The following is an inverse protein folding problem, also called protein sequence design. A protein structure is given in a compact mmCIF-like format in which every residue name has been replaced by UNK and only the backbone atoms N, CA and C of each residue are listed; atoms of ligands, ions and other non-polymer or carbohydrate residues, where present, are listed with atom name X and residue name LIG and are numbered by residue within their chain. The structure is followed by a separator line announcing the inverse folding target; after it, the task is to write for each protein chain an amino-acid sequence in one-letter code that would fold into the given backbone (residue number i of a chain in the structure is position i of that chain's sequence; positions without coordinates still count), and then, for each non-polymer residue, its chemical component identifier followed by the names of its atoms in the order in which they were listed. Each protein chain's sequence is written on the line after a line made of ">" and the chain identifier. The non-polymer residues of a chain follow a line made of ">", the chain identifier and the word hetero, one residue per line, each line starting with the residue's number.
data_IF_868307554058
#
_entry.id   IF_868307554058
#
_cell.length_a   1.000
_cell.length_b   1.000
_cell.length_c   1.000
_cell.angle_alpha   90.00
_cell.angle_beta   90.00
_cell.angle_gamma   90.00
#
_symmetry.space_group_name_H-M   'P 1'
#
loop_
_entity.id
_entity.type
_entity.pdbx_description
1 polymer ?
#
# COMPACT_ATOMS: atom_id res chain seq x y z
N UNK A 1 -22.43 -20.37 0.02
CA UNK A 1 -21.36 -20.49 0.77
C UNK A 1 -21.25 -20.07 1.95
N UNK A 2 -20.95 -20.92 3.43
CA UNK A 2 -20.99 -20.93 4.85
C UNK A 2 -19.65 -19.75 5.34
N UNK A 3 -20.10 -18.52 5.84
CA UNK A 3 -18.77 -17.87 6.29
C UNK A 3 -18.37 -18.08 7.11
N UNK A 4 -16.88 -18.18 7.59
CA UNK A 4 -16.25 -18.32 8.80
C UNK A 4 -15.02 -17.60 9.00
N UNK A 5 -15.17 -17.07 10.35
CA UNK A 5 -13.41 -16.16 10.05
C UNK A 5 -12.48 -17.71 10.33
N UNK A 6 -11.04 -17.03 9.95
CA UNK A 6 -9.59 -17.49 9.25
C UNK A 6 -9.32 -17.22 11.14
N UNK A 7 -8.64 -18.02 11.11
CA UNK A 7 -7.29 -18.44 12.36
C UNK A 7 -6.22 -17.46 12.27
N UNK A 8 -5.16 -16.83 12.44
CA UNK A 8 -4.38 -16.50 12.61
C UNK A 8 -3.13 -17.20 11.51
N UNK A 9 -3.05 -18.34 11.90
CA UNK A 9 -2.15 -19.15 11.37
C UNK A 9 -2.46 -19.55 9.73
N UNK A 10 -4.28 -19.57 9.17
CA UNK A 10 -4.77 -19.35 8.11
C UNK A 10 -4.38 -18.68 7.43
N UNK A 11 -4.31 -17.39 8.05
CA UNK A 11 -4.42 -15.98 7.68
C UNK A 11 -2.79 -16.17 6.87
N UNK A 12 -1.50 -16.41 7.61
CA UNK A 12 -0.81 -16.16 7.43
C UNK A 12 0.06 -17.57 5.93
N UNK A 13 -0.76 -18.54 6.09
CA UNK A 13 -0.81 -19.77 5.31
C UNK A 13 -1.09 -18.81 3.85
N UNK A 14 -2.30 -18.08 3.57
CA UNK A 14 -2.91 -17.14 2.56
C UNK A 14 -1.80 -16.52 2.14
N UNK A 15 -1.13 -15.90 3.17
CA UNK A 15 -0.57 -14.87 2.75
C UNK A 15 1.14 -15.43 1.87
N UNK A 16 1.85 -16.32 2.65
CA UNK A 16 2.29 -17.32 2.28
C UNK A 16 2.59 -17.41 0.68
N UNK A 17 1.13 -18.32 0.69
CA UNK A 17 1.19 -18.70 -1.02
C UNK A 17 1.01 -17.85 -1.79
N UNK A 18 0.31 -16.45 -1.69
CA UNK A 18 0.63 -15.07 -2.40
C UNK A 18 2.10 -14.96 -2.56
N UNK A 19 2.49 -14.63 -1.25
CA UNK A 19 3.78 -14.41 -1.42
C UNK A 19 4.74 -15.37 -2.46
N UNK A 20 4.92 -16.55 -2.43
CA UNK A 20 5.08 -17.54 -3.23
C UNK A 20 5.20 -17.39 -4.75
N UNK A 21 3.21 -17.08 -5.19
CA UNK A 21 3.01 -17.02 -6.49
C UNK A 21 3.80 -15.35 -7.10
N UNK A 22 3.93 -14.36 -6.36
CA UNK A 22 4.18 -13.08 -6.40
C UNK A 22 6.08 -13.35 -6.89
N UNK A 23 6.84 -14.36 -5.58
CA UNK A 23 7.55 -14.99 -6.13
C UNK A 23 8.40 -15.44 -7.66
N UNK A 24 7.07 -16.37 -7.54
CA UNK A 24 7.25 -17.14 -8.93
C UNK A 24 7.50 -16.17 -10.16
N UNK A 25 6.47 -15.56 -10.30
CA UNK A 25 6.26 -14.14 -11.37
C UNK A 25 6.93 -13.45 -11.48
N UNK A 26 7.85 -12.72 -10.20
CA UNK A 26 9.20 -11.94 -10.42
C UNK A 26 10.02 -12.74 -10.64
N UNK A 27 10.26 -14.26 -10.59
CA UNK A 27 11.33 -14.84 -11.41
C UNK A 27 11.60 -15.08 -12.61
N UNK A 28 9.93 -15.44 -13.34
CA UNK A 28 9.70 -15.71 -14.36
C UNK A 28 10.05 -14.28 -15.26
N UNK A 29 9.77 -12.91 -14.65
CA UNK A 29 9.70 -12.09 -15.56
C UNK A 29 11.02 -10.86 -15.35
N UNK A 30 12.12 -11.89 -14.48
CA UNK A 30 13.22 -10.86 -14.01
C UNK A 30 13.26 -9.76 -13.28
N UNK A 31 12.05 -10.06 -12.26
CA UNK A 31 11.66 -8.33 -11.60
C UNK A 31 12.12 -8.67 -9.98
N UNK A 32 13.06 -7.73 -9.70
CA UNK A 32 13.37 -7.65 -8.29
C UNK A 32 12.78 -7.21 -6.94
N UNK A 33 12.43 -8.22 -6.25
CA UNK A 33 11.83 -7.57 -5.42
C UNK A 33 13.14 -7.64 -3.55
N UNK A 34 12.33 -7.79 -2.56
CA UNK A 34 12.51 -7.54 -1.44
C UNK A 34 11.34 -7.59 -0.41
N UNK A 35 11.38 -8.68 0.70
CA UNK A 35 10.72 -8.42 1.59
C UNK A 35 10.74 -7.32 2.72
N UNK A 36 9.81 -6.52 3.00
CA UNK A 36 10.12 -5.26 3.46
C UNK A 36 9.42 -5.28 5.39
N UNK A 37 9.20 -3.79 6.07
CA UNK A 37 9.04 -3.85 7.16
C UNK A 37 8.96 -5.17 8.44
N UNK A 38 7.63 -5.60 9.10
CA UNK A 38 7.26 -6.49 9.95
C UNK A 38 7.80 -7.58 9.08
N UNK A 39 7.52 -8.30 7.65
CA UNK A 39 8.19 -9.23 7.31
C UNK A 39 9.56 -10.10 7.44
N UNK A 40 10.33 -8.71 6.77
CA UNK A 40 11.65 -8.59 6.57
C UNK A 40 12.61 -9.00 8.45
N UNK A 41 11.58 -8.23 9.52
CA UNK A 41 12.14 -8.43 10.69
C UNK A 41 12.02 -9.98 11.30
N UNK A 42 10.66 -10.29 10.51
CA UNK A 42 10.15 -11.75 11.38
C UNK A 42 11.20 -12.49 10.68
N UNK A 43 11.20 -12.70 9.11
CA UNK A 43 12.05 -13.44 8.54
C UNK A 43 13.76 -14.02 9.32
N UNK A 44 14.33 -12.60 9.78
CA UNK A 44 15.45 -12.68 10.36
C UNK A 44 15.49 -13.08 11.95
N UNK A 45 14.95 -12.71 12.74
CA UNK A 45 14.61 -12.56 13.97
C UNK A 45 14.04 -14.21 14.44
N UNK A 46 12.73 -14.60 13.59
CA UNK A 46 11.79 -15.38 14.25
C UNK A 46 11.61 -16.56 13.36
N UNK A 47 12.73 -16.58 12.17
CA UNK A 47 12.87 -17.44 11.17
C UNK A 47 11.64 -17.81 9.94
N UNK A 48 10.40 -16.76 9.98
CA UNK A 48 9.37 -16.78 9.68
C UNK A 48 8.49 -16.00 10.27
N UNK A 49 7.05 -15.69 9.88
CA UNK A 49 6.10 -14.44 10.12
C UNK A 49 6.51 -14.46 12.14
N UNK A 50 6.61 -12.87 12.73
CA UNK A 50 6.47 -12.31 13.81
C UNK A 50 4.96 -13.09 13.96
N UNK A 51 4.92 -13.96 15.52
CA UNK A 51 4.01 -14.52 15.98
C UNK A 51 2.37 -14.09 16.00
N UNK A 52 2.35 -12.75 16.39
CA UNK A 52 1.21 -11.73 15.88
C UNK A 52 0.98 -10.93 15.09
N UNK A 53 2.01 -11.42 13.77
CA UNK A 53 1.33 -10.18 12.64
C UNK A 53 0.46 -11.09 12.13
N UNK A 54 -0.56 -10.46 10.74
CA UNK A 54 -1.19 -10.80 10.24
C UNK A 54 -1.31 -10.12 8.76
N UNK A 55 0.17 -8.82 8.04
CA UNK A 55 0.64 -8.45 7.35
C UNK A 55 1.61 -9.21 6.43
N UNK A 56 1.91 -9.09 5.48
CA UNK A 56 3.23 -9.93 4.44
C UNK A 56 3.48 -8.36 3.83
N UNK A 57 4.58 -7.77 3.48
CA UNK A 57 5.20 -6.65 2.73
C UNK A 57 6.38 -6.48 2.08
N UNK A 58 6.19 -6.60 0.69
CA UNK A 58 7.40 -6.73 0.02
C UNK A 58 7.38 -5.34 -0.66
N UNK A 59 8.45 -4.90 -1.12
CA UNK A 59 9.34 -3.55 -1.56
C UNK A 59 10.02 -4.08 -3.13
N UNK A 60 9.78 -2.94 -3.72
CA UNK A 60 10.36 -2.77 -5.09
C UNK A 60 10.65 -1.52 -5.58
N UNK A 61 12.23 -1.41 -6.24
CA UNK A 61 12.33 -0.27 -6.65
C UNK A 61 11.03 0.86 -7.86
N UNK A 62 10.76 1.55 -8.12
CA UNK A 62 10.17 2.20 -8.87
C UNK A 62 10.20 1.57 -10.23
N UNK A 63 11.08 1.62 -10.76
CA UNK A 63 11.25 0.75 -12.25
C UNK A 63 10.41 -0.70 -12.21
N UNK A 64 10.84 -1.39 -11.43
CA UNK A 64 10.69 -3.12 -11.08
C UNK A 64 9.36 -3.11 -10.75
N UNK A 65 8.55 -1.93 -10.16
CA UNK A 65 7.54 -1.83 -9.25
C UNK A 65 6.10 -1.99 -10.65
N UNK A 66 6.80 -0.74 -11.37
CA UNK A 66 5.87 -0.55 -12.96
C UNK A 66 5.86 -1.76 -13.93
N UNK A 67 7.35 -2.41 -14.02
CA UNK A 67 7.12 -3.77 -14.41
C UNK A 67 6.38 -5.05 -13.88
N UNK A 68 6.44 -5.20 -12.71
CA UNK A 68 5.47 -6.34 -11.72
C UNK A 68 4.30 -5.21 -12.27
N UNK A 69 3.95 -4.28 -11.63
CA UNK A 69 2.46 -3.49 -12.26
C UNK A 69 1.54 -3.99 -13.11
N UNK A 70 2.52 -3.93 -14.67
CA UNK A 70 2.20 -4.18 -16.22
C UNK A 70 2.30 -6.06 -16.29
N UNK A 71 2.84 -6.89 -15.34
CA UNK A 71 2.50 -8.30 -15.80
C UNK A 71 1.40 -8.61 -15.00
N UNK A 72 1.23 -8.11 -13.56
CA UNK A 72 -0.11 -8.40 -12.87
C UNK A 72 -1.48 -7.92 -13.28
N UNK A 73 -1.13 -7.00 -14.23
CA UNK A 73 -2.81 -6.66 -15.13
C UNK A 73 -2.84 -7.51 -15.98
N UNK A 74 -1.97 -8.48 -16.38
CA UNK A 74 -2.42 -9.23 -17.82
C UNK A 74 -2.02 -10.68 -17.21
N UNK A 75 -2.16 -10.81 -15.82
CA UNK A 75 -2.31 -11.89 -14.87
C UNK A 75 -3.76 -12.63 -15.01
N UNK A 76 -3.72 -13.71 -15.34
CA UNK A 76 -5.34 -14.23 -15.16
C UNK A 76 -5.37 -15.43 -13.94
N UNK A 77 -4.96 -15.38 -13.06
CA UNK A 77 -4.87 -16.42 -12.05
C UNK A 77 -6.17 -16.39 -11.24
N UNK A 78 -6.88 -17.78 -11.16
CA UNK A 78 -8.30 -17.86 -10.71
C UNK A 78 -8.44 -17.02 -9.31
N UNK A 79 -7.76 -17.09 -8.51
CA UNK A 79 -7.98 -15.97 -6.99
C UNK A 79 -6.93 -15.36 -6.80
N UNK A 80 -5.57 -15.30 -7.46
CA UNK A 80 -5.10 -14.19 -7.02
C UNK A 80 -5.40 -12.57 -7.84
N UNK A 81 -5.72 -11.56 -7.27
CA UNK A 81 -6.24 -10.54 -8.18
C UNK A 81 -4.99 -9.44 -7.13
N UNK A 82 -4.95 -8.43 -8.42
CA UNK A 82 -4.31 -6.92 -8.64
C UNK A 82 -5.03 -6.07 -7.70
N UNK A 83 -5.06 -5.11 -7.13
CA UNK A 83 -5.36 -3.92 -6.76
C UNK A 83 -4.52 -3.04 -6.37
N UNK A 84 -4.98 -1.54 -7.18
CA UNK A 84 -4.50 -0.74 -6.89
C UNK A 84 -5.43 0.75 -6.96
N UNK A 85 -4.96 2.18 -6.31
CA UNK A 85 -5.77 2.84 -6.73
C UNK A 85 -5.93 3.47 -8.18
N UNK A 86 -5.08 3.26 -8.87
CA UNK A 86 -4.98 3.50 -10.37
C UNK A 86 -6.14 2.78 -11.22
N UNK A 87 -6.46 1.24 -10.69
CA UNK A 87 -7.85 0.68 -11.71
C UNK A 87 -8.98 0.76 -11.20
N UNK A 88 -8.58 1.06 -9.03
CA UNK A 88 -9.64 0.80 -8.41
C UNK A 88 -10.01 2.07 -7.76
N UNK A 89 -11.53 2.84 -8.27
CA UNK A 89 -12.19 3.88 -7.76
C UNK A 89 -12.59 3.55 -6.18
N UNK A 90 -12.23 4.54 -5.06
CA UNK A 90 -12.21 3.90 -3.91
C UNK A 90 -10.74 3.61 -3.09
N UNK A 91 -10.19 2.50 -3.25
CA UNK A 91 -9.07 2.41 -2.94
C UNK A 91 -8.10 3.27 -2.43
N UNK A 92 -8.17 3.41 -1.06
CA UNK A 92 -6.76 4.66 -0.10
C UNK A 92 -5.61 4.36 -0.78
N UNK A 93 -5.58 3.14 -0.54
CA UNK A 93 -3.71 3.13 -0.18
C UNK A 93 -3.06 3.53 -1.32
N UNK A 94 -1.97 3.76 -1.81
CA UNK A 94 -0.97 4.83 -2.53
C UNK A 94 0.04 3.60 -2.99
N UNK A 95 -0.22 2.40 -2.88
CA UNK A 95 0.54 1.53 -2.97
C UNK A 95 -0.10 0.30 -3.73
N UNK A 96 0.38 -1.12 -4.49
CA UNK A 96 -0.73 -1.75 -4.91
C UNK A 96 -0.99 -3.43 -3.93
N UNK A 97 -1.94 -4.05 -4.15
CA UNK A 97 -1.73 -5.50 -3.38
C UNK A 97 -2.02 -6.27 -4.67
N UNK A 98 -1.49 -7.96 -3.98
CA UNK A 98 -2.37 -8.72 -4.67
C UNK A 98 -2.65 -9.85 -3.33
N UNK A 99 -4.53 -10.07 -3.29
CA UNK A 99 -5.42 -10.43 -2.62
C UNK A 99 -5.68 -11.45 -3.28
N UNK A 100 -6.14 -12.82 -2.20
CA UNK A 100 -6.79 -13.77 -2.80
C UNK A 100 -8.52 -13.31 -2.30
N UNK A 101 -9.41 -13.51 -3.71
CA UNK A 101 -10.92 -13.32 -3.12
C UNK A 101 -11.71 -14.33 -2.77
N UNK A 102 -11.06 -15.56 -2.17
CA UNK A 102 -12.02 -16.69 -1.88
C UNK A 102 -11.96 -16.12 -0.18
N UNK A 103 -11.04 -15.21 0.11
CA UNK A 103 -11.10 -14.50 1.43
C UNK A 103 -11.77 -12.85 2.14
N UNK A 104 -12.10 -12.50 2.71
CA UNK A 104 -12.63 -11.31 2.94
C UNK A 104 -11.65 -10.68 4.29
N UNK A 105 -11.35 -9.27 4.26
CA UNK A 105 -11.34 -8.31 5.26
C UNK A 105 -12.30 -6.97 5.29
N UNK A 106 -12.79 -7.03 6.54
CA UNK A 106 -13.55 -5.90 6.58
C UNK A 106 -12.86 -4.97 7.34
N UNK A 107 -12.24 -3.82 6.20
CA UNK A 107 -11.39 -2.72 6.49
C UNK A 107 -12.01 -1.37 6.89
N UNK A 108 -13.47 -1.58 7.16
CA UNK A 108 -14.31 -0.36 7.11
C UNK A 108 -14.11 0.88 6.06
N UNK A 109 -13.65 0.55 4.93
CA UNK A 109 -13.44 1.74 4.29
C UNK A 109 -14.27 2.43 3.69
N UNK A 110 -14.37 4.00 3.29
CA UNK A 110 -15.42 4.65 3.05
C UNK A 110 -16.14 4.28 1.63
N UNK A 111 -15.33 3.71 0.83
CA UNK A 111 -16.32 3.26 -0.17
C UNK A 111 -16.36 1.49 -0.16
N UNK A 112 -17.82 0.86 -0.08
CA UNK A 112 -17.36 -0.44 0.98
C UNK A 112 -18.05 -1.36 -0.41
N UNK A 113 -17.98 -0.77 -1.82
CA UNK A 113 -17.28 -1.59 -3.21
C UNK A 113 -16.44 -1.72 -2.87
N UNK A 114 -14.96 -1.68 -2.64
CA UNK A 114 -13.63 -2.45 -2.50
C UNK A 114 -13.79 -3.45 -1.49
N UNK A 115 -13.86 -4.38 -1.89
CA UNK A 115 -13.94 -5.66 -1.18
C UNK A 115 -12.15 -5.98 -1.33
N UNK A 116 -11.62 -6.31 0.11
CA UNK A 116 -10.21 -6.83 -0.04
C UNK A 116 -10.17 -8.11 0.75
N UNK A 117 -9.57 -9.16 0.35
CA UNK A 117 -9.16 -10.31 0.87
C UNK A 117 -7.61 -10.05 1.55
N UNK A 118 -7.53 -11.29 2.09
CA UNK A 118 -5.92 -11.87 2.85
C UNK A 118 -5.04 -11.16 1.17
N UNK A 119 -4.29 -10.46 1.80
CA UNK A 119 -3.17 -9.86 1.25
C UNK A 119 -1.65 -9.55 1.06
N UNK A 120 -0.53 -9.59 -0.15
CA UNK A 120 0.68 -9.06 0.07
C UNK A 120 0.69 -7.67 -0.13
N UNK A 121 1.31 -6.76 0.49
CA UNK A 121 1.14 -5.03 0.03
C UNK A 121 2.77 -5.22 -0.48
N UNK A 122 2.14 -4.34 -1.93
CA UNK A 122 3.44 -3.80 -2.32
C UNK A 122 3.89 -2.53 -2.69
N UNK A 123 4.96 -2.20 -1.81
CA UNK A 123 5.56 -1.01 -1.67
C UNK A 123 6.54 -0.39 -3.11
N UNK A 124 6.19 0.80 -3.54
CA UNK A 124 7.35 1.08 -4.71
C UNK A 124 8.42 2.11 -3.19
N UNK A 125 9.81 2.05 -4.00
CA UNK A 125 10.85 2.74 -3.43
C UNK A 125 11.02 3.66 -4.80
N UNK A 126 11.06 5.09 -4.32
CA UNK A 126 11.20 5.92 -5.30
C UNK A 126 12.67 6.65 -5.29
N UNK A 127 13.38 7.56 -6.02
CA UNK A 127 13.93 8.56 -5.11
C UNK A 127 13.88 9.24 -4.51
N UNK A 128 15.31 9.46 -3.41
CA UNK A 128 14.72 10.31 -2.36
C UNK A 128 14.14 11.77 -3.17
N UNK A 129 13.40 12.68 -2.29
CA UNK A 129 12.55 14.13 -2.80
C UNK A 129 13.71 15.05 -2.28
N UNK A 130 14.25 15.79 -3.18
CA UNK A 130 15.53 16.53 -2.69
C UNK A 130 15.07 18.09 -2.58
N UNK A 131 13.90 18.51 -3.28
CA UNK A 131 13.31 20.03 -3.02
C UNK A 131 12.21 19.68 -1.83
N UNK A 132 12.96 20.40 -1.53
CA UNK A 132 12.20 20.86 -0.03
C UNK A 132 10.76 21.39 -0.21
N UNK A 133 10.46 22.04 -1.59
CA UNK A 133 8.95 22.32 -2.15
C UNK A 133 7.62 21.63 -2.36
N UNK A 134 8.88 19.92 -2.60
CA UNK A 134 7.86 18.93 -3.08
C UNK A 134 7.85 18.28 -1.96
N UNK A 135 8.51 18.01 -0.87
CA UNK A 135 8.37 17.68 0.35
C UNK A 135 7.25 17.86 0.91
N UNK A 136 7.12 19.35 0.66
CA UNK A 136 5.68 20.15 1.92
C UNK A 136 4.24 19.65 1.11
N UNK A 137 4.95 18.85 -0.36
CA UNK A 137 3.21 18.77 -1.05
C UNK A 137 3.09 17.55 -0.82
N UNK A 138 3.70 16.58 -0.75
CA UNK A 138 4.03 15.31 -0.22
C UNK A 138 3.46 15.13 0.93
N UNK A 139 3.77 15.54 1.88
CA UNK A 139 3.02 15.68 3.18
C UNK A 139 1.81 15.97 3.24
N UNK A 140 1.33 17.12 2.37
CA UNK A 140 -0.25 17.95 2.14
C UNK A 140 -1.06 16.61 1.35
N UNK A 141 -0.60 16.01 0.69
CA UNK A 141 -1.09 15.03 -0.20
C UNK A 141 -1.33 13.48 0.18
N UNK A 142 -0.20 13.54 1.12
CA UNK A 142 -0.57 11.61 2.67
C UNK A 142 -2.00 12.26 3.22
N UNK A 143 -1.98 13.90 3.98
CA UNK A 143 -2.53 14.64 4.90
C UNK A 143 -3.65 14.16 4.51
N UNK A 144 -4.39 14.68 2.95
CA UNK A 144 -5.60 14.78 2.19
C UNK A 144 -5.74 13.33 1.86
N UNK A 145 -5.12 12.04 1.06
CA UNK A 145 -5.38 10.81 1.00
C UNK A 145 -6.20 10.56 2.83
N UNK A 146 -5.25 10.40 3.56
CA UNK A 146 -5.85 10.36 5.38
C UNK A 146 -7.44 11.08 5.28
N UNK A 147 -7.20 12.43 5.54
CA UNK A 147 -9.01 12.84 5.27
C UNK A 147 -9.76 12.51 4.44
N UNK A 148 -9.75 12.06 3.43
CA UNK A 148 -10.57 11.72 2.50
C UNK A 148 -10.89 9.98 2.46
N UNK A 149 -9.80 9.53 3.23
CA UNK A 149 -10.24 7.87 3.32
C UNK A 149 -10.61 7.67 5.11
N UNK A 150 -10.99 8.41 5.32
CA UNK A 150 -11.49 8.68 6.81
C UNK A 150 -13.08 8.43 7.07
N UNK A 151 -13.74 7.24 7.62
CA UNK A 151 -14.87 6.61 7.83
C UNK A 151 -15.14 7.22 9.26
N UNK A 152 -16.09 7.70 9.45
CA UNK A 152 -16.65 8.57 10.68
C UNK A 152 -17.39 7.60 11.40
N UNK A 153 -17.13 6.29 11.29
CA UNK A 153 -17.77 5.15 11.91
C UNK A 153 -16.88 4.97 12.86
N UNK A 154 -16.64 5.44 14.34
CA UNK A 154 -16.29 5.16 15.61
C UNK A 154 -16.03 6.52 16.41
N UNK A 155 -15.77 7.40 15.57
CA UNK A 155 -15.87 8.49 16.00
C UNK A 155 -17.00 9.44 16.49
N UNK A 156 -18.35 9.13 17.12
CA UNK A 156 -19.23 9.71 17.07
C UNK A 156 -19.30 9.34 18.38
N UNK A 157 -19.24 10.65 19.45
CA UNK A 157 -19.73 11.10 20.44
C UNK A 157 -21.51 10.90 20.68
N UNK A 158 -21.80 9.78 21.33
CA UNK A 158 -23.18 9.46 21.51
C UNK A 158 -24.30 10.59 21.98
N UNK A 159 -23.52 11.72 22.58
CA UNK A 159 -24.18 12.58 22.87
C UNK A 159 -23.66 13.69 22.38
N UNK A 160 -22.83 14.15 21.36
CA UNK A 160 -22.32 15.10 21.14
C UNK A 160 -23.46 16.30 20.39
N UNK A 161 -24.28 15.99 19.99
CA UNK A 161 -25.28 17.08 19.36
C UNK A 161 -24.81 18.18 18.32
N UNK A 162 -24.72 18.99 18.66
CA UNK A 162 -24.13 19.95 18.01
C UNK A 162 -22.26 20.06 17.53
N UNK A 163 -21.42 19.79 18.55
CA UNK A 163 -20.29 19.39 18.39
C UNK A 163 -19.86 18.34 17.21
N UNK A 164 -20.70 17.36 16.80
CA UNK A 164 -20.64 16.94 15.64
C UNK A 164 -20.26 17.81 14.17
N UNK A 165 -20.90 18.84 14.31
CA UNK A 165 -21.69 19.92 13.01
C UNK A 165 -20.19 20.35 12.24
N UNK A 166 -19.08 20.51 13.12
CA UNK A 166 -17.83 20.89 12.45
C UNK A 166 -17.56 19.53 11.80
N UNK A 167 -17.26 18.19 12.14
CA UNK A 167 -16.93 16.92 11.71
C UNK A 167 -17.37 16.63 10.58
N UNK A 168 -19.08 16.58 10.26
CA UNK A 168 -19.90 16.49 9.44
C UNK A 168 -19.39 17.42 8.00
N UNK A 169 -19.37 19.02 8.34
CA UNK A 169 -18.57 19.66 7.37
C UNK A 169 -17.30 19.57 7.14
N UNK A 170 -16.69 19.50 7.69
CA UNK A 170 -14.80 18.90 7.13
C UNK A 170 -15.34 17.53 6.57
N UNK A 171 -15.76 16.15 6.92
CA UNK A 171 -16.40 14.94 6.52
C UNK A 171 -16.86 15.39 4.80
N UNK A 172 -17.91 16.56 4.99
CA UNK A 172 -18.20 16.74 3.25
C UNK A 172 -17.64 17.46 2.62
N UNK A 173 -16.28 18.41 2.89
CA UNK A 173 -15.49 18.99 2.26
C UNK A 173 -14.41 17.56 1.62
N UNK A 174 -14.31 17.14 2.48
CA UNK A 174 -13.48 16.53 1.93
C UNK A 174 -13.97 14.99 1.07
N UNK A 175 -15.30 14.73 0.95
CA UNK A 175 -15.97 14.17 0.34
C UNK A 175 -15.87 14.68 -1.08
N UNK A 176 -15.54 16.07 -1.76
CA UNK A 176 -15.08 16.85 -2.62
C UNK A 176 -13.95 16.04 -3.39
N UNK A 177 -13.37 15.40 -2.55
CA UNK A 177 -12.39 15.06 -3.05
C UNK A 177 -12.02 13.52 -3.37
N UNK A 178 -11.49 12.55 -3.91
CA UNK A 178 -10.75 11.22 -3.86
C UNK A 178 -9.47 10.95 -3.40
N UNK A 179 -9.42 9.57 -1.95
CA UNK A 179 -8.33 9.20 -2.34
C UNK A 179 -7.07 8.63 -3.13
N UNK A 180 -8.27 8.23 -4.35
CA UNK A 180 -7.50 8.28 -5.81
C UNK A 180 -6.51 9.48 -6.39
N UNK A 181 -7.40 10.88 -6.33
CA UNK A 181 -7.22 12.07 -6.83
C UNK A 181 -5.70 12.56 -6.03
N UNK A 182 -5.83 12.25 -4.21
CA UNK A 182 -4.52 12.37 -4.00
C UNK A 182 -3.34 11.48 -4.38
N UNK A 183 -3.78 9.68 -4.19
CA UNK A 183 -2.71 9.21 -4.81
C UNK A 183 -2.16 9.12 -6.08
N UNK A 184 -2.90 9.87 -7.21
CA UNK A 184 -2.35 9.95 -8.43
C UNK A 184 -1.27 11.17 -8.61
N UNK A 185 -1.68 12.21 -7.71
CA UNK A 185 -0.79 13.70 -6.96
C UNK A 185 0.49 13.25 -6.72
N UNK A 186 0.30 12.02 -5.33
CA UNK A 186 1.36 11.88 -4.85
C UNK A 186 2.83 10.86 -5.75
N UNK A 187 2.23 10.04 -6.66
CA UNK A 187 3.00 9.30 -6.98
C UNK A 187 3.53 10.26 -8.71
N UNK A 188 2.79 10.90 -9.01
CA UNK A 188 3.10 12.09 -10.53
C UNK A 188 4.38 13.07 -9.52
N UNK A 189 4.22 13.27 -8.51
CA UNK A 189 5.30 13.98 -7.21
C UNK A 189 6.99 13.24 -7.07
N UNK A 190 6.21 11.54 -6.99
CA UNK A 190 7.04 10.90 -6.50
C UNK A 190 8.25 10.36 -8.07
N UNK A 191 7.09 10.35 -9.45
CA UNK A 191 7.75 10.00 -10.39
C UNK A 191 8.63 10.93 -10.67
N UNK A 192 8.67 12.17 -10.36
CA UNK A 192 10.15 13.41 -10.62
C UNK A 192 11.44 12.78 -10.50
N UNK A 193 11.64 11.81 -9.79
CA UNK A 193 12.75 11.74 -8.55
C UNK A 193 12.95 10.33 -9.40
N UNK A 194 13.58 9.90 -10.47
CA UNK A 194 13.72 8.88 -10.60
C UNK A 194 14.63 7.99 -10.16
N UNK A 195 14.82 6.70 -10.27
CA UNK A 195 15.65 5.89 -9.70
C UNK A 195 16.99 5.92 -10.14
N UNK A 196 17.13 6.30 -11.28
CA UNK A 196 18.39 6.24 -12.08
C UNK A 196 19.35 7.65 -11.68
N UNK A 197 18.72 8.71 -11.60
CA UNK A 197 19.21 9.80 -10.71
C UNK A 197 19.21 9.94 -9.48
N UNK A 198 18.22 9.12 -8.49
CA UNK A 198 18.52 9.43 -7.58
C UNK A 198 20.26 8.28 -6.80
N UNK A 199 20.75 9.56 -5.71
CA UNK A 199 21.67 8.57 -4.95
C UNK A 199 21.48 7.59 -3.90
N UNK A 200 19.94 8.04 -3.65
CA UNK A 200 19.41 7.29 -2.36
C UNK A 200 17.81 7.13 -3.05
N UNK A 201 17.11 5.72 -2.03
CA UNK A 201 16.06 5.24 -2.58
C UNK A 201 15.06 5.65 -0.67
N UNK A 202 14.01 6.20 -0.99
CA UNK A 202 12.83 6.07 0.14
C UNK A 202 11.57 5.41 -0.36
N UNK A 203 10.99 4.79 0.30
CA UNK A 203 9.32 4.75 0.46
C UNK A 203 8.83 5.87 0.31
N UNK A 204 8.50 6.31 -0.62
CA UNK A 204 7.68 8.03 -0.46
C UNK A 204 6.20 7.69 -0.18
N UNK A 205 5.74 6.90 0.28
CA UNK A 205 4.48 6.65 0.21
C UNK A 205 4.04 6.55 2.14
N UNK A 206 5.82 6.01 2.83
CA UNK A 206 5.89 6.27 3.97
C UNK A 206 5.98 7.57 4.85
N UNK A 207 7.29 7.67 3.82
CA UNK A 207 8.17 8.57 4.86
C UNK A 207 8.82 9.37 3.51
N UNK A 208 8.57 10.86 2.65
CA UNK A 208 9.19 11.34 2.23
C UNK A 208 10.33 11.90 2.07
N UNK A 209 10.96 11.87 3.68
CA UNK A 209 12.39 12.28 4.12
C UNK A 209 12.63 10.74 4.91
N UNK A 210 13.43 10.08 4.40
CA UNK A 210 14.48 9.28 4.82
C UNK A 210 15.94 9.70 4.91
N UNK A 211 16.39 10.49 5.71
CA UNK A 211 17.62 11.49 5.87
C UNK A 211 18.53 10.60 4.83
N UNK A 212 19.24 9.81 4.93
CA UNK A 212 20.19 9.22 4.32
C UNK A 212 19.39 8.03 3.19
N UNK A 213 18.36 7.88 3.07
CA UNK A 213 17.55 6.60 2.23
C UNK A 213 18.02 5.07 2.45
N UNK A 214 17.90 4.62 1.14
CA UNK A 214 18.44 3.02 1.09
C UNK A 214 19.62 3.71 0.22
N UNK A 215 20.93 3.76 0.37
CA UNK A 215 21.87 4.07 -0.92
C UNK A 215 21.60 2.98 -2.32
N UNK A 216 21.64 3.66 -3.22
CA UNK A 216 21.76 2.97 -4.68
C UNK A 216 23.18 2.30 -4.35
N UNK A 217 23.55 1.08 -4.13
CA UNK A 217 24.91 0.68 -4.35
C UNK A 217 24.99 0.33 -6.26
N UNK A 218 26.09 0.49 -6.97
CA UNK A 218 26.37 1.21 -8.04
C UNK A 218 26.40 -1.20 -8.58
N UNK A 219 26.13 -1.47 -7.34
CA UNK A 219 26.16 -3.39 -7.62
C UNK A 219 25.10 -3.61 -6.73
N UNK A 220 24.35 -4.30 -7.11
CA UNK A 220 23.28 -5.21 -5.81
C UNK A 220 21.66 -4.56 -5.79
N UNK A 221 21.29 -4.18 -6.57
CA UNK A 221 19.78 -4.94 -6.64
C UNK A 221 19.85 -5.94 -7.71
#
# INVERSE_FOLDING_TARGET
>A
MSERTLTLEEIKQVELDILKYLHELCEQHQIKYFIDFGTLLGAVRHKGFIPWDDDTDISLARDEFEKLYKVLQNENHPYYKLISFRETKGYPYSYMRVYDVRTRRDANLVDPTVVLGTCVDIFPYDGVVTQESDRKKMRLYKYLIRLSSLNFKGIKSENGGLKNLPRYMGSAIFRLTSPQLWNQKLESLALKYSVDQATDLTCTIYDPYYPNGIKKNGSMI
#
